data_IF_038306676419
#
_entry.id   IF_038306676419
#
_cell.length_a   1.000
_cell.length_b   1.000
_cell.length_c   1.000
_cell.angle_alpha   90.00
_cell.angle_beta   90.00
_cell.angle_gamma   90.00
#
_symmetry.space_group_name_H-M   'P 1'
#
loop_
_entity.id
_entity.type
_entity.pdbx_description
1 polymer ?
#
# COMPACT_ATOMS: atom_id res chain seq x y z
N UNK A 1 -52.65 22.94 -17.05
CA UNK A 1 -51.22 22.55 -17.76
C UNK A 1 -50.15 22.64 -16.39
N UNK A 2 -49.49 20.85 -16.82
CA UNK A 2 -48.81 20.77 -15.73
C UNK A 2 -47.27 21.35 -16.20
N UNK A 3 -46.63 21.89 -15.66
CA UNK A 3 -45.21 22.54 -16.20
C UNK A 3 -44.45 21.17 -14.82
N UNK A 4 -43.80 20.27 -16.06
CA UNK A 4 -42.99 18.95 -15.24
C UNK A 4 -41.63 20.37 -14.85
N UNK A 5 -41.61 20.59 -13.77
CA UNK A 5 -40.28 21.10 -12.78
C UNK A 5 -40.04 19.59 -12.87
N UNK A 6 -39.10 18.72 -13.78
CA UNK A 6 -38.20 17.54 -13.77
C UNK A 6 -36.88 18.69 -12.55
N UNK A 7 -37.37 18.41 -11.70
CA UNK A 7 -36.65 18.84 -10.60
C UNK A 7 -35.01 17.33 -11.09
N UNK A 8 -34.79 17.65 -11.90
CA UNK A 8 -33.38 16.86 -12.31
C UNK A 8 -32.57 16.92 -10.91
N UNK A 9 -32.47 16.99 -10.09
CA UNK A 9 -32.13 16.41 -9.41
C UNK A 9 -30.67 15.28 -9.66
N UNK A 10 -29.65 16.09 -10.34
CA UNK A 10 -28.18 15.49 -10.27
C UNK A 10 -27.98 15.72 -9.34
N UNK A 11 -28.31 14.79 -8.46
CA UNK A 11 -27.56 14.50 -7.30
C UNK A 11 -26.17 14.35 -8.00
N UNK A 12 -25.42 15.19 -8.75
CA UNK A 12 -23.96 14.79 -8.43
C UNK A 12 -23.49 14.66 -7.10
N UNK A 13 -23.37 13.56 -6.85
CA UNK A 13 -22.63 12.52 -6.20
C UNK A 13 -21.64 13.27 -7.15
N UNK A 14 -20.88 14.03 -6.65
CA UNK A 14 -19.19 14.30 -6.58
C UNK A 14 -18.89 12.25 -6.45
N UNK A 15 -18.67 11.65 -7.76
CA UNK A 15 -17.61 10.45 -7.69
C UNK A 15 -16.31 10.84 -6.74
N UNK A 16 -16.34 11.58 -5.98
CA UNK A 16 -15.06 11.86 -5.11
C UNK A 16 -14.98 9.71 -5.23
N UNK A 17 -13.68 9.52 -6.15
CA UNK A 17 -13.16 8.10 -5.65
C UNK A 17 -13.43 8.32 -4.29
N UNK A 18 -14.26 7.43 -3.42
CA UNK A 18 -14.06 7.02 -2.14
C UNK A 18 -12.12 6.95 -1.63
N UNK A 19 -11.60 8.13 -1.89
CA UNK A 19 -10.34 8.33 -1.52
C UNK A 19 -10.27 7.02 -0.18
N UNK A 20 -9.01 6.50 -0.30
CA UNK A 20 -8.30 5.72 0.48
C UNK A 20 -7.89 6.86 1.37
N UNK A 21 -7.67 6.77 3.14
CA UNK A 21 -6.98 7.37 3.82
C UNK A 21 -5.56 6.89 3.73
N UNK A 22 -4.43 7.60 3.45
CA UNK A 22 -2.89 6.65 3.37
C UNK A 22 -2.54 7.10 4.84
N UNK A 23 -2.30 6.56 5.62
CA UNK A 23 -1.69 6.70 6.60
C UNK A 23 0.12 6.51 6.89
N UNK A 24 0.74 7.36 7.06
CA UNK A 24 2.50 7.00 7.29
C UNK A 24 2.24 7.06 9.21
N UNK A 25 2.94 5.66 9.70
CA UNK A 25 3.99 5.44 10.90
C UNK A 25 5.16 5.34 10.60
N UNK A 26 5.76 6.52 11.67
CA UNK A 26 6.83 6.28 11.35
C UNK A 26 7.21 6.57 13.28
N UNK A 27 8.77 6.42 13.06
CA UNK A 27 9.49 6.07 14.51
C UNK A 27 10.38 5.55 15.00
N UNK A 28 11.07 5.35 16.19
CA UNK A 28 12.55 4.30 16.33
C UNK A 28 11.94 3.08 16.21
N UNK A 29 12.91 2.66 15.73
CA UNK A 29 12.99 0.83 16.28
C UNK A 29 12.06 0.55 17.33
N UNK A 30 11.89 -0.70 16.90
CA UNK A 30 10.67 -1.35 18.61
C UNK A 30 10.01 -0.76 19.06
N UNK A 31 9.14 0.17 18.34
CA UNK A 31 8.03 1.19 18.95
C UNK A 31 6.72 0.59 18.45
N UNK A 32 6.83 -0.28 18.28
CA UNK A 32 5.18 -1.32 17.88
C UNK A 32 4.69 -1.20 16.44
N UNK A 33 5.59 -0.18 15.66
CA UNK A 33 5.14 0.03 13.93
C UNK A 33 4.26 -1.14 13.40
N UNK A 34 5.18 -2.51 13.53
CA UNK A 34 4.72 -3.04 12.83
C UNK A 34 3.29 -4.16 13.42
N UNK A 35 3.18 -4.06 14.11
CA UNK A 35 1.97 -4.29 15.33
C UNK A 35 0.91 -3.41 15.11
N UNK A 36 0.55 -1.98 15.04
CA UNK A 36 0.15 -0.98 14.74
C UNK A 36 -0.25 -1.29 13.52
N UNK A 37 0.61 -1.45 12.48
CA UNK A 37 -0.18 -1.77 11.14
C UNK A 37 -0.17 -2.74 10.79
N UNK A 38 -0.24 -3.70 11.34
CA UNK A 38 -0.71 -5.52 11.52
C UNK A 38 -2.14 -5.66 11.54
N UNK A 39 -2.26 -4.72 13.09
CA UNK A 39 -3.92 -4.27 13.49
C UNK A 39 -4.79 -3.80 12.75
N UNK A 40 -4.06 -2.51 12.31
CA UNK A 40 -4.67 -1.64 11.01
C UNK A 40 -4.96 -2.63 9.65
N UNK A 41 -4.22 -3.58 9.26
CA UNK A 41 -4.33 -4.26 8.08
C UNK A 41 -4.92 -5.60 8.29
N UNK A 42 -5.37 -6.00 9.33
CA UNK A 42 -5.89 -7.37 10.09
C UNK A 42 -6.72 -7.79 8.69
N UNK A 43 -7.42 -7.25 8.34
CA UNK A 43 -8.69 -7.59 6.97
C UNK A 43 -8.44 -7.56 5.42
N UNK A 44 -7.05 -7.00 5.40
CA UNK A 44 -6.51 -6.37 4.10
C UNK A 44 -4.68 -7.60 3.44
N UNK A 45 -4.51 -6.81 2.69
CA UNK A 45 -2.73 -7.01 2.26
C UNK A 45 -1.87 -6.34 3.12
N UNK A 46 -0.50 -7.67 3.46
CA UNK A 46 0.09 -6.98 4.00
C UNK A 46 1.71 -7.11 3.16
N UNK A 47 1.73 -6.38 3.01
CA UNK A 47 3.16 -5.91 1.82
C UNK A 47 4.69 -6.21 2.57
N UNK A 48 5.65 -6.33 2.71
CA UNK A 48 6.80 -6.23 3.60
C UNK A 48 7.53 -8.00 3.61
N UNK A 49 8.49 -8.17 4.45
CA UNK A 49 9.19 -9.14 4.80
C UNK A 49 8.54 -9.93 6.18
N UNK A 50 8.05 -10.90 5.29
CA UNK A 50 7.52 -12.54 6.24
C UNK A 50 8.12 -12.20 7.22
N UNK A 51 9.49 -12.18 7.39
CA UNK A 51 10.06 -12.50 8.88
C UNK A 51 9.53 -11.55 9.86
N UNK A 52 9.27 -10.01 9.68
CA UNK A 52 9.47 -9.48 10.34
C UNK A 52 7.74 -9.64 11.05
N UNK A 53 7.26 -9.86 10.13
CA UNK A 53 5.85 -10.22 10.33
C UNK A 53 5.31 -11.09 11.02
N UNK A 54 6.38 -12.14 11.66
CA UNK A 54 5.65 -13.26 12.01
C UNK A 54 6.17 -12.75 14.18
N UNK A 55 6.24 -12.08 14.54
CA UNK A 55 6.32 -11.37 16.01
C UNK A 55 4.69 -10.86 15.78
N UNK A 56 4.47 -9.95 14.97
CA UNK A 56 3.21 -9.14 14.58
C UNK A 56 1.70 -10.29 14.91
N UNK A 57 2.14 -11.28 13.79
CA UNK A 57 0.70 -12.62 14.23
C UNK A 57 1.11 -13.46 15.13
N UNK A 58 1.87 -13.92 15.91
CA UNK A 58 1.81 -13.97 17.38
C UNK A 58 0.98 -13.35 18.06
N UNK A 59 1.44 -11.91 18.29
CA UNK A 59 1.20 -11.01 19.12
C UNK A 59 -0.73 -10.79 18.82
N UNK A 60 -0.69 -10.65 17.48
CA UNK A 60 -2.37 -10.09 17.70
C UNK A 60 -3.21 -11.65 17.27
N UNK A 61 -2.58 -12.81 16.83
CA UNK A 61 -3.33 -13.90 16.96
C UNK A 61 -3.64 -14.14 15.20
N UNK A 62 -3.01 -13.49 14.41
CA UNK A 62 -3.42 -13.20 13.05
C UNK A 62 -2.88 -13.89 12.28
N UNK A 63 -3.40 -15.37 12.35
CA UNK A 63 -2.95 -16.62 11.42
C UNK A 63 -3.40 -16.38 10.12
N UNK A 64 -4.53 -15.20 9.44
CA UNK A 64 -4.63 -15.39 8.11
C UNK A 64 -4.48 -14.32 7.38
N UNK A 65 -3.64 -13.41 8.12
CA UNK A 65 -3.19 -12.16 7.19
C UNK A 65 -2.28 -12.64 5.90
N UNK A 66 -3.45 -12.13 4.44
CA UNK A 66 -2.57 -12.18 3.39
C UNK A 66 -1.45 -11.29 3.75
N UNK A 67 -0.37 -12.32 3.17
CA UNK A 67 1.37 -11.49 3.28
C UNK A 67 1.78 -11.90 1.52
N UNK A 68 1.99 -10.88 0.92
CA UNK A 68 2.65 -10.79 -0.68
C UNK A 68 4.30 -10.60 0.13
N UNK A 69 5.03 -10.82 0.38
CA UNK A 69 6.69 -10.95 -0.12
C UNK A 69 6.84 -9.52 -0.99
N UNK A 70 7.57 -8.58 -0.33
CA UNK A 70 8.47 -7.39 -1.09
C UNK A 70 9.84 -7.51 -0.70
N UNK A 71 10.43 -6.90 -1.21
CA UNK A 71 11.84 -6.14 -0.80
C UNK A 71 12.23 -4.69 -1.74
N UNK A 72 11.78 -5.05 -2.57
CA UNK A 72 12.01 -3.22 -3.53
C UNK A 72 10.21 -2.71 -3.89
N UNK A 73 10.52 -1.40 -4.27
CA UNK A 73 8.95 -1.23 -4.54
C UNK A 73 8.60 -1.43 -5.40
N UNK A 74 9.03 -1.97 -6.79
CA UNK A 74 8.00 -2.27 -7.92
C UNK A 74 7.58 -3.79 -7.29
N UNK A 75 8.06 -4.59 -6.63
CA UNK A 75 7.47 -5.87 -6.57
C UNK A 75 6.57 -5.68 -5.34
N UNK A 76 6.33 -4.52 -4.62
CA UNK A 76 5.38 -3.97 -3.54
C UNK A 76 4.04 -3.75 -5.05
N UNK A 77 4.64 -2.32 -5.67
CA UNK A 77 3.31 -2.33 -6.70
C UNK A 77 2.80 -3.48 -7.36
N UNK A 78 3.85 -4.07 -7.94
CA UNK A 78 3.47 -5.66 -8.57
C UNK A 78 2.05 -6.45 -7.57
N UNK A 79 2.66 -6.78 -6.69
CA UNK A 79 1.20 -7.32 -5.61
C UNK A 79 0.34 -6.42 -5.36
N UNK A 80 0.31 -5.12 -5.22
CA UNK A 80 -0.96 -4.47 -5.50
C UNK A 80 -1.60 -4.81 -6.59
N UNK A 81 -1.17 -4.64 -7.68
CA UNK A 81 -2.02 -4.77 -9.00
C UNK A 81 -2.45 -6.09 -9.19
N UNK A 82 -1.51 -7.49 -8.71
CA UNK A 82 -2.51 -8.86 -8.95
C UNK A 82 -3.36 -8.60 -7.85
N UNK A 83 -3.59 -8.44 -6.78
CA UNK A 83 -4.67 -8.10 -5.85
C UNK A 83 -5.74 -7.08 -6.67
N UNK A 84 -5.48 -6.14 -7.11
CA UNK A 84 -6.63 -5.56 -7.61
C UNK A 84 -7.37 -6.17 -8.67
N UNK A 85 -6.33 -6.77 -9.81
CA UNK A 85 -6.73 -7.47 -10.87
C UNK A 85 -7.53 -8.74 -10.92
N UNK A 86 -7.38 -9.29 -9.50
CA UNK A 86 -8.16 -10.58 -9.26
C UNK A 86 -9.60 -10.13 -8.58
N UNK A 87 -10.30 -8.61 -8.67
CA UNK A 87 -11.20 -8.17 -8.45
C UNK A 87 -11.36 -8.80 -6.85
N UNK A 88 -10.74 -8.86 -5.98
CA UNK A 88 -10.82 -9.06 -4.37
C UNK A 88 -10.90 -7.77 -3.89
N UNK A 89 -11.84 -7.77 -3.24
CA UNK A 89 -11.50 -6.08 -2.32
C UNK A 89 -10.68 -6.29 -1.49
N UNK A 90 -9.83 -5.05 -1.83
CA UNK A 90 -8.83 -4.98 -0.14
C UNK A 90 -8.73 -4.07 0.15
N UNK A 91 -9.57 -3.86 1.81
CA UNK A 91 -9.96 -3.13 2.19
C UNK A 91 -8.87 -2.10 2.69
N UNK A 92 -7.58 -3.01 3.35
CA UNK A 92 -6.31 -2.40 3.51
C UNK A 92 -5.60 -2.62 2.88
N UNK A 93 -4.48 -1.88 2.65
CA UNK A 93 -2.69 -2.15 1.92
C UNK A 93 -1.90 -1.84 3.27
N UNK A 94 -0.82 -2.79 3.73
CA UNK A 94 -0.09 -2.03 4.62
C UNK A 94 1.59 -2.46 4.02
N UNK A 95 1.97 -1.29 3.71
CA UNK A 95 3.45 -1.92 3.55
C UNK A 95 4.65 -1.54 4.84
N UNK A 96 5.25 -2.45 4.82
CA UNK A 96 6.06 -2.60 6.58
C UNK A 96 7.16 -2.95 5.80
N UNK A 97 8.59 -2.77 6.24
CA UNK A 97 8.84 -1.15 6.02
C UNK A 97 9.16 -0.96 5.09
N UNK A 98 8.50 0.15 4.58
CA UNK A 98 8.11 1.33 3.28
C UNK A 98 9.56 1.62 3.33
N UNK A 99 10.49 2.24 4.63
CA UNK A 99 11.71 3.01 4.46
C UNK A 99 12.99 2.10 3.86
N UNK A 100 12.82 0.76 4.11
CA UNK A 100 13.96 -0.48 4.36
C UNK A 100 13.71 -0.66 2.68
N UNK A 101 12.33 -1.09 2.17
CA UNK A 101 12.37 -1.01 1.27
C UNK A 101 12.51 -0.35 -0.08
N UNK A 102 12.36 1.32 -0.02
CA UNK A 102 13.18 2.35 -0.44
C UNK A 102 14.59 2.24 -0.88
N UNK A 103 15.15 2.28 0.61
CA UNK A 103 16.57 1.87 0.52
C UNK A 103 16.98 0.87 -0.75
N UNK A 104 16.59 -0.58 -0.17
CA UNK A 104 16.76 -1.58 -0.69
C UNK A 104 16.47 -1.61 -2.76
N UNK A 105 15.47 -0.88 -3.11
CA UNK A 105 15.48 0.10 -4.02
C UNK A 105 16.61 0.77 -4.79
N UNK A 106 16.83 1.62 -3.74
CA UNK A 106 18.19 2.68 -4.19
C UNK A 106 19.23 1.63 -4.48
N UNK A 107 19.87 0.95 -3.49
CA UNK A 107 21.05 -0.16 -3.91
C UNK A 107 20.68 -0.59 -4.99
N UNK A 108 19.21 -1.53 -5.24
CA UNK A 108 19.58 -2.13 -6.73
C UNK A 108 19.72 -1.20 -7.98
N UNK A 109 19.29 -0.39 -8.18
CA UNK A 109 18.85 0.62 -9.01
C UNK A 109 20.22 1.54 -8.74
N UNK A 110 21.25 1.52 -7.83
CA UNK A 110 22.49 2.24 -8.02
C UNK A 110 23.33 1.28 -8.87
N UNK A 111 23.25 0.07 -8.17
CA UNK A 111 24.07 -1.06 -8.94
C UNK A 111 24.34 -1.19 -10.65
N UNK A 112 22.58 -1.06 -10.77
CA UNK A 112 22.33 -1.45 -12.55
C UNK A 112 21.50 -0.46 -13.24
N UNK A 113 21.45 0.70 -12.99
CA UNK A 113 21.40 2.04 -13.49
C UNK A 113 22.03 3.25 -13.50
N UNK A 114 22.96 2.99 -12.93
CA UNK A 114 23.64 4.31 -12.30
C UNK A 114 23.25 5.69 -11.20
N UNK A 115 23.79 6.62 -10.82
CA UNK A 115 23.22 7.48 -10.09
C UNK A 115 22.26 8.34 -10.64
N UNK A 116 21.92 8.85 -12.18
CA UNK A 116 21.45 9.39 -12.80
C UNK A 116 19.75 8.57 -13.04
N UNK A 117 20.21 7.52 -13.69
CA UNK A 117 18.33 7.03 -13.55
C UNK A 117 18.27 6.00 -12.77
N UNK A 118 18.52 6.38 -11.84
CA UNK A 118 18.06 5.28 -10.10
C UNK A 118 17.37 6.66 -9.84
N UNK A 119 17.48 7.68 -9.39
CA UNK A 119 16.53 8.55 -8.83
C UNK A 119 15.29 8.67 -10.09
N UNK A 120 15.45 8.83 -11.32
CA UNK A 120 14.46 8.48 -12.85
C UNK A 120 13.18 7.69 -12.25
N UNK A 121 13.88 6.27 -12.43
CA UNK A 121 13.74 4.79 -11.77
C UNK A 121 12.50 5.26 -10.24
N UNK A 122 13.51 5.42 -9.09
CA UNK A 122 12.49 4.96 -7.62
C UNK A 122 11.42 6.41 -8.07
N UNK A 123 11.74 7.22 -8.56
CA UNK A 123 10.48 8.22 -8.59
C UNK A 123 9.33 7.83 -9.18
N UNK A 124 9.50 7.28 -10.59
CA UNK A 124 8.54 6.37 -11.14
C UNK A 124 7.80 5.34 -10.58
N UNK A 125 8.22 4.93 -9.67
CA UNK A 125 7.99 3.39 -9.21
C UNK A 125 7.20 3.94 -7.59
N UNK A 126 7.86 4.96 -6.75
CA UNK A 126 6.97 5.42 -5.58
C UNK A 126 5.50 6.32 -6.02
N UNK A 127 5.43 6.76 -7.16
CA UNK A 127 4.41 7.38 -8.11
C UNK A 127 3.42 6.32 -7.75
N UNK A 128 3.89 5.13 -9.10
CA UNK A 128 3.29 4.31 -9.42
C UNK A 128 2.11 2.72 -8.17
N UNK A 129 3.38 2.82 -7.24
CA UNK A 129 2.95 2.47 -6.00
C UNK A 129 1.72 3.57 -4.90
N UNK A 130 2.23 4.90 -5.18
CA UNK A 130 0.67 6.06 -4.78
C UNK A 130 -0.64 5.27 -5.52
N UNK A 131 -0.33 5.33 -7.00
CA UNK A 131 -1.60 5.39 -7.44
C UNK A 131 -2.41 3.84 -8.34
#
# INVERSE_FOLDING_TARGET
MSTKNGANGSNGRSSTPAGGVFICLYGPSKAGKTIASAAAGATGLFIGDPAGLLSAQRFLGLEKLKVAPAKIVPEATAAIEAAVSKGTKVPSIVIDDFSLMVESTINEYETSKGRGGMWSALTRDVLACRD
#
